data_IF_274211857929
#
_entry.id   IF_274211857929
#
_cell.length_a   1.000
_cell.length_b   1.000
_cell.length_c   1.000
_cell.angle_alpha   90.00
_cell.angle_beta   90.00
_cell.angle_gamma   90.00
#
_symmetry.space_group_name_H-M   'P 1'
#
loop_
_entity.id
_entity.type
_entity.pdbx_description
1 polymer ?
#
# COMPACT_ATOMS: atom_id res chain seq x y z
N UNK A 1 -91.00 2.31 41.80
CA UNK A 1 -91.18 3.33 40.28
C UNK A 1 -89.87 3.63 39.83
N UNK A 2 -89.65 2.43 38.88
CA UNK A 2 -88.03 2.73 37.80
C UNK A 2 -87.52 3.86 37.89
N UNK A 3 -86.34 4.61 37.64
CA UNK A 3 -85.40 4.69 36.41
C UNK A 3 -84.26 5.28 36.90
N UNK A 4 -83.41 4.42 36.67
CA UNK A 4 -81.79 5.02 37.41
C UNK A 4 -81.31 6.32 36.33
N UNK A 5 -79.78 6.49 36.65
CA UNK A 5 -78.89 7.05 36.72
C UNK A 5 -77.52 6.40 37.10
N UNK A 6 -76.85 6.28 36.11
CA UNK A 6 -75.01 5.87 36.55
C UNK A 6 -74.50 6.72 35.96
N UNK A 7 -73.51 7.51 36.89
CA UNK A 7 -72.02 7.35 36.43
C UNK A 7 -70.97 7.75 37.87
N UNK A 8 -70.06 6.79 37.57
CA UNK A 8 -68.61 6.68 38.29
C UNK A 8 -68.11 7.17 39.55
N UNK A 9 -67.77 6.73 40.72
CA UNK A 9 -66.61 6.58 41.53
C UNK A 9 -64.96 6.82 40.75
N UNK A 10 -64.45 7.80 41.45
CA UNK A 10 -63.29 7.63 40.79
C UNK A 10 -62.40 8.82 41.78
N UNK A 11 -62.06 8.24 43.24
CA UNK A 11 -61.53 9.21 43.93
C UNK A 11 -60.01 9.21 43.71
N UNK A 12 -59.58 10.54 44.61
CA UNK A 12 -58.42 11.12 44.08
C UNK A 12 -57.46 10.75 45.07
N UNK A 13 -56.33 9.97 45.24
CA UNK A 13 -55.18 10.95 45.98
C UNK A 13 -53.99 10.72 45.46
N UNK A 14 -53.68 12.02 45.62
CA UNK A 14 -52.16 12.44 46.11
C UNK A 14 -50.90 11.47 45.64
N UNK A 15 -50.10 12.12 44.47
CA UNK A 15 -48.71 12.46 44.86
C UNK A 15 -47.88 10.89 45.26
N UNK A 16 -47.16 10.46 44.26
CA UNK A 16 -45.43 9.94 44.29
C UNK A 16 -45.37 9.20 43.06
N UNK A 17 -44.50 10.01 42.23
CA UNK A 17 -44.04 9.60 40.52
C UNK A 17 -42.80 10.64 40.85
N UNK A 18 -41.77 10.33 41.35
CA UNK A 18 -40.25 10.46 41.48
C UNK A 18 -39.50 9.96 40.07
N UNK A 19 -39.74 10.76 39.10
CA UNK A 19 -38.99 10.66 37.71
C UNK A 19 -37.99 10.66 37.86
N UNK A 20 -37.34 10.07 38.48
CA UNK A 20 -35.98 9.45 38.84
C UNK A 20 -35.28 9.85 37.30
N UNK A 21 -34.45 10.34 36.48
CA UNK A 21 -33.56 9.84 35.74
C UNK A 21 -32.80 8.73 35.22
N UNK A 22 -32.43 8.30 34.54
CA UNK A 22 -31.59 6.86 34.40
C UNK A 22 -32.98 5.96 33.59
N UNK A 23 -33.38 6.48 32.06
CA UNK A 23 -34.11 5.29 31.44
C UNK A 23 -34.60 5.52 30.04
N UNK A 24 -33.93 7.14 29.66
CA UNK A 24 -34.18 7.42 28.33
C UNK A 24 -33.31 6.94 27.77
N UNK A 25 -32.66 5.86 27.03
CA UNK A 25 -31.61 4.81 26.19
C UNK A 25 -32.02 5.56 25.36
N UNK A 26 -33.26 5.98 24.84
CA UNK A 26 -33.90 6.39 23.44
C UNK A 26 -32.84 7.47 23.05
N UNK A 27 -32.60 8.52 23.39
CA UNK A 27 -31.63 9.67 23.11
C UNK A 27 -30.08 9.47 23.01
N UNK A 28 -29.86 8.06 23.72
CA UNK A 28 -27.97 7.46 23.38
C UNK A 28 -28.41 6.71 22.42
N UNK A 29 -29.55 5.83 21.88
CA UNK A 29 -29.25 4.55 20.81
C UNK A 29 -29.77 5.91 19.46
N UNK A 30 -30.57 6.84 19.67
CA UNK A 30 -30.93 7.78 18.74
C UNK A 30 -29.44 8.91 18.11
N UNK A 31 -28.37 9.06 19.32
CA UNK A 31 -27.42 9.39 19.07
C UNK A 31 -26.33 8.29 18.04
N UNK A 32 -26.25 6.90 18.63
CA UNK A 32 -25.28 5.74 18.13
C UNK A 32 -25.11 5.50 16.97
N UNK A 33 -27.13 5.50 16.05
CA UNK A 33 -27.56 4.96 15.22
C UNK A 33 -27.25 6.70 14.00
N UNK A 34 -27.78 7.89 14.76
CA UNK A 34 -27.21 8.96 13.78
C UNK A 34 -25.50 8.74 13.73
N UNK A 35 -24.45 8.38 14.56
CA UNK A 35 -22.96 8.33 14.53
C UNK A 35 -22.68 7.03 13.62
N UNK A 36 -23.42 5.94 13.58
CA UNK A 36 -23.51 4.94 13.06
C UNK A 36 -23.75 5.02 11.67
N UNK A 37 -24.99 5.58 11.08
CA UNK A 37 -25.19 5.88 9.95
C UNK A 37 -23.85 7.30 9.28
N UNK A 38 -23.66 8.38 9.63
CA UNK A 38 -22.67 9.49 9.50
C UNK A 38 -21.07 8.34 9.72
N UNK A 39 -21.28 7.46 10.20
CA UNK A 39 -20.09 7.04 9.79
C UNK A 39 -19.93 5.84 8.63
N UNK A 40 -20.82 5.21 8.43
CA UNK A 40 -21.40 4.39 7.14
C UNK A 40 -21.54 5.66 6.07
N UNK A 41 -21.77 6.56 6.28
CA UNK A 41 -22.63 7.57 5.28
C UNK A 41 -20.96 8.10 4.41
N UNK A 42 -20.00 8.64 5.93
CA UNK A 42 -19.04 9.00 5.28
C UNK A 42 -17.95 8.55 4.86
N UNK A 43 -17.77 6.94 5.66
CA UNK A 43 -16.50 5.75 5.53
C UNK A 43 -17.14 5.11 4.84
N UNK A 44 -18.47 4.87 4.05
CA UNK A 44 -18.51 3.60 3.12
C UNK A 44 -18.55 4.02 1.76
N UNK A 45 -18.95 5.09 1.40
CA UNK A 45 -18.96 5.18 -0.09
C UNK A 45 -17.75 5.93 -0.58
N UNK A 46 -16.97 6.27 0.64
CA UNK A 46 -15.21 6.25 0.63
C UNK A 46 -14.03 5.51 0.79
N UNK A 47 -14.78 4.04 1.21
CA UNK A 47 -14.07 3.00 1.59
C UNK A 47 -13.64 2.45 0.22
N UNK A 48 -14.64 2.36 -0.92
CA UNK A 48 -14.38 1.71 -2.42
C UNK A 48 -13.29 2.83 -2.91
N UNK A 49 -13.41 4.31 -3.12
CA UNK A 49 -12.64 4.84 -3.98
C UNK A 49 -11.27 5.42 -3.34
N UNK A 50 -11.48 5.73 -1.99
CA UNK A 50 -10.38 5.70 -1.26
C UNK A 50 -9.51 4.66 -0.79
N UNK A 51 -10.06 3.30 -0.37
CA UNK A 51 -9.27 1.63 -0.60
C UNK A 51 -8.70 1.56 -1.74
N UNK A 52 -9.18 2.46 -3.45
CA UNK A 52 -8.54 2.09 -4.44
C UNK A 52 -7.06 3.25 -4.88
N UNK A 53 -7.75 4.28 -4.14
CA UNK A 53 -6.80 5.04 -4.10
C UNK A 53 -5.21 5.14 -2.85
N UNK A 54 -5.89 4.89 -1.73
CA UNK A 54 -5.09 4.90 -0.48
C UNK A 54 -4.72 3.50 -0.10
N UNK A 55 -5.26 2.30 -1.19
CA UNK A 55 -3.66 0.65 -1.13
C UNK A 55 -3.10 1.30 -2.31
N UNK A 56 -2.99 2.03 -3.46
CA UNK A 56 -2.05 2.65 -4.31
C UNK A 56 -1.34 3.67 -3.64
N UNK A 57 -1.39 4.37 -2.59
CA UNK A 57 -1.05 5.95 -2.02
C UNK A 57 -0.34 5.50 -0.43
N UNK A 58 -1.25 4.38 0.35
CA UNK A 58 -0.46 3.98 1.86
C UNK A 58 -0.35 2.97 2.45
N UNK A 59 0.36 1.90 1.39
CA UNK A 59 1.45 1.00 1.73
C UNK A 59 2.57 2.19 1.54
N UNK A 60 2.80 3.35 2.48
CA UNK A 60 3.83 4.31 2.03
C UNK A 60 3.63 4.80 3.11
N UNK A 61 3.59 4.79 4.58
CA UNK A 61 4.40 5.29 5.60
C UNK A 61 4.23 4.75 7.31
N UNK A 62 5.36 3.88 7.40
CA UNK A 62 5.82 3.49 8.60
C UNK A 62 6.73 4.07 9.64
N UNK A 63 7.09 5.27 9.40
CA UNK A 63 7.81 5.96 10.49
C UNK A 63 6.83 6.31 11.28
N UNK A 64 6.48 5.78 12.75
CA UNK A 64 5.21 6.47 13.33
C UNK A 64 4.71 7.57 13.62
N UNK A 65 3.54 7.09 12.58
CA UNK A 65 2.79 7.94 12.00
C UNK A 65 1.90 8.57 13.37
N UNK A 66 2.18 8.87 14.38
CA UNK A 66 0.60 9.48 14.82
C UNK A 66 -0.21 9.95 13.61
N UNK A 67 -1.60 9.36 13.81
CA UNK A 67 -1.92 9.73 12.00
C UNK A 67 -2.37 11.08 12.47
N UNK A 68 -2.26 12.02 11.25
CA UNK A 68 -2.81 13.51 11.44
C UNK A 68 -4.48 13.68 12.00
N UNK A 69 -4.75 12.65 11.34
CA UNK A 69 -6.19 12.05 11.48
C UNK A 69 -6.51 11.50 13.53
N UNK A 70 -5.32 10.82 14.07
CA UNK A 70 -5.40 10.22 15.24
C UNK A 70 -5.09 11.30 16.06
N UNK A 71 -4.15 12.41 15.86
CA UNK A 71 -3.99 13.51 16.45
C UNK A 71 -4.94 14.14 16.87
N UNK A 72 -5.72 14.46 15.25
CA UNK A 72 -6.73 15.91 15.46
C UNK A 72 -7.56 15.18 16.35
N UNK A 73 -8.04 13.64 16.02
CA UNK A 73 -9.03 12.86 16.87
C UNK A 73 -9.07 13.02 18.29
N UNK A 74 -7.69 12.69 18.92
CA UNK A 74 -7.02 13.04 20.38
C UNK A 74 -7.34 14.37 20.62
N UNK A 75 -6.89 15.39 19.90
CA UNK A 75 -7.58 16.90 20.35
C UNK A 75 -8.72 17.16 20.63
N UNK A 76 -9.74 16.56 19.46
CA UNK A 76 -11.19 16.69 19.19
C UNK A 76 -11.97 16.33 20.30
N UNK A 77 -11.51 14.93 20.56
CA UNK A 77 -11.60 13.78 21.78
C UNK A 77 -11.63 15.00 23.01
N UNK A 78 -10.49 15.67 23.01
CA UNK A 78 -9.94 16.30 24.41
C UNK A 78 -10.45 17.44 24.62
N UNK A 79 -11.03 17.85 23.83
CA UNK A 79 -11.32 19.18 23.94
C UNK A 79 -13.33 19.16 23.95
N UNK A 80 -13.73 18.18 23.39
CA UNK A 80 -15.50 17.37 24.21
C UNK A 80 -15.05 16.94 25.47
N UNK A 81 -13.91 16.27 26.20
CA UNK A 81 -14.23 15.88 27.38
C UNK A 81 -13.92 17.26 27.85
N UNK A 82 -12.93 18.53 28.04
CA UNK A 82 -12.98 19.58 28.85
C UNK A 82 -14.21 20.03 28.82
N UNK A 83 -14.99 20.21 27.46
CA UNK A 83 -15.91 20.82 27.24
C UNK A 83 -17.27 20.59 27.69
N UNK A 84 -17.09 19.16 28.37
CA UNK A 84 -18.55 18.42 29.15
C UNK A 84 -17.78 18.38 30.78
N UNK A 85 -16.64 18.44 30.90
CA UNK A 85 -16.14 18.68 32.67
C UNK A 85 -16.75 19.82 32.75
N UNK A 86 -16.60 21.28 32.29
CA UNK A 86 -16.51 22.38 32.04
C UNK A 86 -17.98 22.63 31.95
N UNK A 87 -19.14 21.80 31.65
CA UNK A 87 -20.64 22.19 31.94
C UNK A 87 -21.00 21.45 33.06
N UNK A 88 -20.57 20.41 33.74
CA UNK A 88 -20.60 19.55 34.86
C UNK A 88 -20.16 20.65 35.76
N UNK A 89 -19.08 21.18 36.13
CA UNK A 89 -18.44 22.15 36.90
C UNK A 89 -19.37 23.36 36.93
N UNK A 90 -19.66 24.38 35.78
CA UNK A 90 -20.84 24.91 35.70
C UNK A 90 -22.10 24.86 36.49
N UNK A 91 -22.46 23.82 36.15
CA UNK A 91 -24.21 23.11 36.61
C UNK A 91 -23.77 22.73 38.23
N UNK A 92 -22.74 22.33 38.53
CA UNK A 92 -22.65 22.40 40.26
C UNK A 92 -22.87 23.44 40.73
N UNK A 93 -22.03 24.42 40.31
CA UNK A 93 -21.85 26.03 40.90
C UNK A 93 -23.19 26.48 40.84
N UNK A 94 -23.96 26.38 39.71
CA UNK A 94 -25.20 26.99 39.70
C UNK A 94 -26.09 26.44 40.24
N UNK A 95 -26.02 25.21 40.49
CA UNK A 95 -26.74 24.51 41.52
C UNK A 95 -26.82 25.00 43.13
N UNK A 96 -25.41 25.49 43.57
CA UNK A 96 -25.50 25.97 44.89
C UNK A 96 -25.51 27.43 45.48
N UNK A 97 -25.52 28.18 44.50
CA UNK A 97 -25.89 29.54 44.03
C UNK A 97 -27.39 30.19 44.02
N UNK A 98 -28.61 28.98 43.99
CA UNK A 98 -29.59 28.87 43.61
C UNK A 98 -30.20 29.89 42.31
N UNK A 99 -29.53 29.80 41.90
CA UNK A 99 -29.54 31.10 40.24
C UNK A 99 -30.43 30.27 39.03
N UNK A 100 -30.40 28.82 39.77
CA UNK A 100 -31.11 28.21 38.27
C UNK A 100 -32.62 27.77 38.83
N UNK A 101 -33.01 28.56 39.87
CA UNK A 101 -34.77 28.66 40.70
C UNK A 101 -35.14 29.68 39.97
N UNK A 102 -34.41 30.81 39.08
CA UNK A 102 -34.50 32.24 38.83
C UNK A 102 -35.03 32.56 37.90
N UNK A 103 -34.70 31.63 36.83
CA UNK A 103 -34.61 31.53 35.38
C UNK A 103 -35.66 30.56 34.99
N UNK A 104 -35.92 29.34 35.49
CA UNK A 104 -36.81 28.49 34.69
C UNK A 104 -36.42 27.41 34.03
N UNK A 105 -36.99 26.66 34.53
CA UNK A 105 -36.36 24.89 33.74
C UNK A 105 -36.70 24.96 32.14
N UNK A 106 -37.39 25.57 31.53
CA UNK A 106 -37.12 26.07 30.04
C UNK A 106 -35.98 26.79 29.62
N UNK A 107 -35.78 27.13 30.06
CA UNK A 107 -34.92 28.49 29.43
C UNK A 107 -33.56 28.03 29.72
N UNK A 108 -33.16 27.21 30.93
CA UNK A 108 -31.59 26.41 31.71
C UNK A 108 -31.65 25.39 30.72
N UNK A 109 -32.78 24.34 29.98
CA UNK A 109 -32.73 23.84 28.71
C UNK A 109 -31.94 24.05 27.91
N UNK A 110 -32.92 25.33 27.05
CA UNK A 110 -32.19 26.12 25.55
C UNK A 110 -30.77 26.48 25.89
N UNK A 111 -30.53 26.95 27.48
CA UNK A 111 -29.07 27.20 27.24
C UNK A 111 -28.13 25.82 27.11
N UNK A 112 -28.25 25.04 28.10
CA UNK A 112 -27.54 23.74 28.26
C UNK A 112 -27.58 22.79 26.49
N UNK A 113 -28.55 22.86 25.97
CA UNK A 113 -28.47 22.57 24.19
C UNK A 113 -27.76 23.90 23.17
N UNK A 114 -27.93 24.86 23.39
CA UNK A 114 -26.81 25.78 22.74
C UNK A 114 -25.60 25.17 23.06
N UNK A 115 -25.18 25.59 24.46
CA UNK A 115 -23.71 25.37 25.13
C UNK A 115 -23.43 24.07 24.00
N UNK A 116 -23.91 22.84 24.05
CA UNK A 116 -23.65 21.73 23.54
C UNK A 116 -23.30 21.69 22.01
N UNK A 117 -23.96 23.35 21.32
CA UNK A 117 -23.78 22.51 20.04
C UNK A 117 -22.70 23.50 19.43
N UNK A 118 -22.56 24.56 20.46
CA UNK A 118 -21.45 25.44 20.04
C UNK A 118 -20.07 24.63 20.84
N UNK A 119 -19.46 23.78 21.20
CA UNK A 119 -18.84 22.57 21.53
C UNK A 119 -18.53 22.14 20.41
N UNK A 120 -19.50 21.29 19.76
CA UNK A 120 -19.54 20.54 19.08
C UNK A 120 -19.07 21.21 17.33
N UNK A 121 -19.48 22.44 17.30
CA UNK A 121 -18.91 23.11 16.07
C UNK A 121 -18.10 23.24 16.24
N UNK A 122 -17.25 24.06 17.57
CA UNK A 122 -15.85 24.43 17.47
C UNK A 122 -14.94 23.21 17.32
N UNK A 123 -15.17 22.23 17.86
CA UNK A 123 -14.65 20.90 17.92
C UNK A 123 -14.74 20.31 16.74
N UNK A 124 -15.45 20.20 15.52
CA UNK A 124 -15.56 20.19 13.74
C UNK A 124 -14.78 21.58 13.49
N UNK A 125 -14.71 22.54 13.65
CA UNK A 125 -13.82 23.55 13.23
C UNK A 125 -12.39 22.99 13.49
N UNK A 126 -11.52 22.89 14.87
CA UNK A 126 -10.66 23.03 14.88
C UNK A 126 -10.10 21.58 14.15
N UNK A 127 -10.87 20.63 14.02
CA UNK A 127 -10.53 19.16 13.24
C UNK A 127 -10.31 19.68 11.88
N UNK A 128 -11.34 20.14 11.25
CA UNK A 128 -11.22 20.83 9.92
C UNK A 128 -10.06 21.48 9.69
N UNK A 129 -9.67 22.54 10.48
CA UNK A 129 -8.15 23.65 10.17
C UNK A 129 -6.72 22.24 10.88
N UNK A 130 -6.91 21.39 11.44
CA UNK A 130 -5.82 20.44 11.30
C UNK A 130 -5.96 19.61 10.08
N UNK A 131 -6.97 19.38 9.69
CA UNK A 131 -6.87 18.33 8.91
C UNK A 131 -6.62 19.15 7.25
N UNK A 132 -7.45 20.64 6.75
CA UNK A 132 -7.10 21.32 5.76
C UNK A 132 -5.55 21.76 5.83
N UNK A 133 -4.77 21.47 7.15
CA UNK A 133 -3.22 21.94 6.46
C UNK A 133 -2.68 20.51 6.43
N UNK A 134 -2.66 19.92 7.07
CA UNK A 134 -1.91 18.44 6.45
C UNK A 134 -2.61 18.04 4.88
N UNK A 135 -3.90 18.47 4.49
CA UNK A 135 -4.10 18.56 3.35
C UNK A 135 -3.33 19.60 2.30
N UNK A 136 -2.97 20.49 2.55
CA UNK A 136 -2.00 21.37 1.86
C UNK A 136 -0.80 21.13 2.10
N UNK A 137 -0.09 20.53 2.79
CA UNK A 137 1.37 20.07 3.16
C UNK A 137 1.68 18.66 2.02
N UNK A 138 0.23 17.54 2.42
CA UNK A 138 0.20 16.42 1.27
C UNK A 138 0.15 16.89 -0.36
N UNK A 139 -0.28 18.08 -0.34
CA UNK A 139 -1.02 17.92 -1.58
C UNK A 139 0.60 19.01 -2.74
N UNK A 140 1.01 19.89 -1.73
CA UNK A 140 2.33 20.54 -2.29
C UNK A 140 3.28 19.75 -2.23
N UNK A 141 3.76 18.47 -1.43
CA UNK A 141 4.46 17.71 -1.54
C UNK A 141 4.42 16.91 -3.00
N UNK A 142 3.27 16.37 -3.08
CA UNK A 142 2.69 16.03 -4.16
C UNK A 142 3.35 16.29 -5.95
N UNK A 143 2.63 17.58 -5.32
CA UNK A 143 2.74 18.20 -6.50
C UNK A 143 4.58 18.83 -6.96
N UNK A 144 5.33 18.80 -5.98
CA UNK A 144 6.36 19.11 -6.31
C UNK A 144 7.42 17.90 -6.55
N UNK A 145 6.97 16.73 -6.51
CA UNK A 145 7.70 15.27 -6.89
C UNK A 145 7.06 14.87 -8.03
N UNK A 146 5.93 15.62 -8.61
CA UNK A 146 5.50 15.17 -9.63
C UNK A 146 6.20 15.80 -11.22
N UNK A 147 6.19 17.11 -10.69
CA UNK A 147 6.62 18.10 -11.31
C UNK A 147 8.22 17.72 -12.79
N UNK A 148 8.80 17.36 -12.01
CA UNK A 148 10.35 16.60 -12.22
C UNK A 148 10.02 15.43 -13.14
N UNK A 149 8.97 14.65 -13.12
CA UNK A 149 8.72 13.72 -13.79
C UNK A 149 7.55 13.84 -14.92
N UNK A 150 6.52 14.76 -14.68
CA UNK A 150 6.01 15.36 -15.62
C UNK A 150 6.86 16.33 -16.81
N UNK A 151 8.01 16.51 -16.63
CA UNK A 151 9.04 17.42 -17.70
C UNK A 151 9.37 16.25 -18.04
N UNK A 152 9.40 14.90 -18.10
CA UNK A 152 10.31 14.06 -19.03
C UNK A 152 9.83 13.82 -20.23
N UNK A 153 10.76 13.83 -21.21
CA UNK A 153 10.12 13.64 -22.55
C UNK A 153 9.91 12.24 -22.57
N UNK A 154 8.37 11.59 -23.33
CA UNK A 154 8.42 10.63 -23.74
C UNK A 154 8.39 9.83 -22.61
N UNK A 155 7.84 9.99 -21.26
CA UNK A 155 8.02 9.25 -20.46
C UNK A 155 6.33 9.48 -19.32
N UNK A 156 5.49 8.53 -18.46
CA UNK A 156 4.26 8.74 -18.02
C UNK A 156 4.40 7.73 -16.95
N UNK A 157 4.19 8.60 -15.91
CA UNK A 157 4.14 7.60 -14.56
C UNK A 157 3.19 7.15 -14.15
N UNK A 158 2.77 5.51 -14.37
CA UNK A 158 1.85 4.82 -14.00
C UNK A 158 1.63 4.63 -12.53
N UNK A 159 2.87 4.42 -11.65
CA UNK A 159 3.17 3.67 -10.74
C UNK A 159 4.75 4.06 -9.85
N UNK A 160 5.19 5.00 -8.81
CA UNK A 160 5.59 5.50 -8.24
C UNK A 160 5.92 4.59 -6.98
N UNK A 161 7.15 4.51 -6.28
CA UNK A 161 7.84 3.48 -5.27
C UNK A 161 9.08 4.40 -5.13
N UNK A 162 8.81 4.96 -3.80
CA UNK A 162 10.05 5.14 -3.32
C UNK A 162 10.75 4.62 -1.86
N UNK A 163 11.82 5.24 -1.79
CA UNK A 163 12.88 4.29 -0.39
C UNK A 163 12.17 5.23 0.50
N UNK A 164 12.96 4.74 1.78
CA UNK A 164 12.23 5.39 3.29
C UNK A 164 12.43 6.82 3.69
N UNK A 165 13.45 7.63 2.19
CA UNK A 165 14.15 8.87 2.64
C UNK A 165 13.07 9.57 1.62
N UNK A 166 12.15 8.82 1.09
CA UNK A 166 11.71 9.59 -0.40
C UNK A 166 12.39 10.40 -1.34
N UNK A 167 13.69 10.13 -1.32
CA UNK A 167 14.93 10.74 -2.14
C UNK A 167 15.31 10.29 -3.58
N UNK A 168 15.05 8.64 -3.13
CA UNK A 168 15.51 7.52 -4.14
C UNK A 168 14.47 6.72 -4.29
N UNK A 169 14.31 6.12 -5.75
CA UNK A 169 13.33 5.07 -6.08
C UNK A 169 13.00 5.10 -7.16
N UNK A 170 12.02 4.39 -7.89
CA UNK A 170 11.57 4.18 -9.59
C UNK A 170 10.05 4.55 -9.52
N UNK A 171 10.32 5.30 -10.72
CA UNK A 171 8.73 5.32 -11.58
C UNK A 171 8.58 4.39 -12.39
N UNK A 172 7.41 3.81 -12.50
CA UNK A 172 6.90 2.89 -14.21
C UNK A 172 6.51 3.60 -15.36
N UNK A 173 6.10 3.50 -16.40
CA UNK A 173 5.53 3.88 -17.25
C UNK A 173 5.42 1.90 -18.03
N UNK A 174 3.88 2.07 -17.53
CA UNK A 174 3.71 0.48 -18.15
C UNK A 174 3.27 0.68 -20.25
N UNK A 175 2.79 1.38 -20.37
CA UNK A 175 2.28 2.01 -21.86
C UNK A 175 3.75 1.43 -22.95
N UNK A 176 4.94 2.70 -22.70
CA UNK A 176 6.11 2.64 -22.74
C UNK A 176 7.22 1.78 -22.63
N UNK A 177 6.79 0.93 -21.12
CA UNK A 177 7.45 0.08 -20.77
C UNK A 177 8.59 0.44 -20.26
N UNK A 178 9.01 1.44 -19.55
CA UNK A 178 9.81 1.99 -19.00
C UNK A 178 10.08 2.14 -17.71
N UNK A 179 11.31 2.65 -17.05
CA UNK A 179 11.58 2.89 -15.71
C UNK A 179 11.88 3.52 -16.00
N UNK A 180 11.91 5.44 -14.65
CA UNK A 180 12.78 6.36 -14.28
C UNK A 180 13.40 6.06 -13.12
N UNK A 181 14.29 5.74 -12.77
CA UNK A 181 15.24 6.01 -11.74
C UNK A 181 15.47 6.94 -11.10
N UNK A 182 15.35 7.57 -9.83
CA UNK A 182 14.92 8.72 -9.35
C UNK A 182 15.66 8.80 -7.99
N UNK A 183 16.41 9.67 -8.18
CA UNK A 183 17.14 10.40 -7.24
C UNK A 183 17.31 12.00 -6.98
N UNK A 184 16.90 12.81 -6.47
CA UNK A 184 15.78 13.65 -6.08
C UNK A 184 16.87 14.25 -5.19
N UNK A 185 17.86 14.04 -4.38
CA UNK A 185 18.94 14.53 -3.91
C UNK A 185 20.26 14.61 -4.80
N UNK A 186 20.28 14.14 -5.48
CA UNK A 186 21.70 14.51 -7.05
C UNK A 186 20.68 15.15 -8.25
N UNK A 187 19.15 15.41 -8.03
CA UNK A 187 18.57 15.49 -9.46
C UNK A 187 18.80 15.10 -10.34
N UNK A 188 18.66 13.50 -10.14
CA UNK A 188 18.99 13.11 -11.73
C UNK A 188 17.59 12.22 -11.84
N UNK A 189 17.45 11.90 -12.66
CA UNK A 189 16.40 10.70 -13.30
C UNK A 189 16.75 10.01 -14.77
N UNK A 190 16.60 9.27 -14.34
CA UNK A 190 17.19 8.02 -15.68
C UNK A 190 16.66 7.05 -16.10
N UNK A 191 15.98 7.85 -17.01
CA UNK A 191 14.80 6.58 -17.86
C UNK A 191 15.39 5.39 -18.77
N UNK A 192 15.16 4.24 -18.13
CA UNK A 192 15.60 3.09 -18.80
C UNK A 192 14.76 2.47 -19.27
N UNK A 193 15.01 1.28 -20.11
CA UNK A 193 13.36 0.38 -20.67
C UNK A 193 13.92 -0.65 -20.00
N UNK A 194 12.74 -1.56 -19.85
CA UNK A 194 12.58 -3.03 -18.65
C UNK A 194 13.67 -3.88 -19.38
N UNK A 195 14.42 -3.69 -20.29
CA UNK A 195 14.91 -4.66 -21.09
C UNK A 195 16.66 -4.20 -20.15
N UNK A 196 16.60 -3.05 -19.76
CA UNK A 196 17.95 -2.71 -19.34
C UNK A 196 18.33 -3.21 -17.52
N UNK A 197 17.18 -3.70 -17.08
CA UNK A 197 17.22 -4.66 -15.75
C UNK A 197 17.45 -5.48 -16.00
N UNK A 198 18.71 -5.88 -15.51
CA UNK A 198 18.94 -7.30 -15.39
C UNK A 198 18.74 -8.21 -14.52
N UNK A 199 19.18 -7.76 -12.81
CA UNK A 199 18.82 -8.57 -11.75
C UNK A 199 17.88 -7.17 -10.94
N UNK A 200 17.10 -7.93 -10.27
CA UNK A 200 17.02 -7.38 -8.87
C UNK A 200 16.87 -7.78 -7.82
N UNK A 201 17.31 -7.93 -6.82
CA UNK A 201 17.33 -8.23 -5.31
C UNK A 201 17.21 -7.62 -4.00
N UNK A 202 16.80 -8.28 -3.10
CA UNK A 202 16.19 -7.76 -1.76
C UNK A 202 16.96 -8.30 -0.49
N UNK A 203 17.99 -7.12 -0.07
CA UNK A 203 19.21 -7.19 0.90
C UNK A 203 18.46 -7.01 2.44
N UNK A 204 18.61 -7.84 3.24
CA UNK A 204 18.53 -7.41 4.28
C UNK A 204 19.44 -7.44 5.00
N UNK A 205 20.71 -6.63 6.09
CA UNK A 205 21.84 -6.30 6.25
C UNK A 205 22.73 -7.04 5.45
N UNK A 206 22.43 -6.58 4.65
CA UNK A 206 23.89 -7.08 3.54
C UNK A 206 23.60 -8.79 2.80
N UNK A 207 22.54 -9.30 3.61
CA UNK A 207 22.35 -10.72 2.98
C UNK A 207 21.36 -10.49 1.92
N UNK A 208 20.88 -11.34 0.93
CA UNK A 208 20.28 -11.29 -0.39
C UNK A 208 19.35 -12.16 0.32
N UNK A 209 17.98 -12.00 0.45
CA UNK A 209 16.63 -12.59 1.07
C UNK A 209 15.71 -12.59 0.23
N UNK A 210 15.77 -12.62 -1.16
CA UNK A 210 15.15 -12.76 -2.45
C UNK A 210 15.77 -11.70 -3.94
N UNK A 211 16.21 -13.06 -5.18
CA UNK A 211 16.53 -12.14 -6.39
C UNK A 211 16.03 -13.14 -7.61
N UNK A 212 15.81 -12.14 -8.06
CA UNK A 212 15.01 -12.36 -9.95
C UNK A 212 16.23 -11.55 -11.25
N UNK A 213 16.72 -12.37 -11.81
CA UNK A 213 17.38 -12.12 -13.16
C UNK A 213 16.96 -12.29 -13.87
N UNK A 214 17.39 -11.34 -15.51
CA UNK A 214 16.93 -11.41 -16.55
C UNK A 214 17.28 -12.93 -16.77
N UNK A 215 16.61 -13.64 -18.37
CA UNK A 215 16.45 -15.15 -18.85
C UNK A 215 17.72 -14.98 -19.30
N UNK A 216 18.21 -13.83 -20.19
CA UNK A 216 19.26 -13.75 -21.19
C UNK A 216 20.63 -14.02 -20.02
N UNK A 217 20.85 -13.52 -18.78
CA UNK A 217 22.20 -13.44 -18.42
C UNK A 217 22.31 -15.01 -17.28
N UNK A 218 20.99 -15.68 -17.16
CA UNK A 218 21.19 -17.19 -16.85
C UNK A 218 21.58 -18.00 -17.82
N UNK A 219 21.51 -17.69 -18.93
CA UNK A 219 21.97 -18.59 -20.04
C UNK A 219 23.49 -18.06 -20.33
N UNK A 220 23.93 -16.80 -20.06
CA UNK A 220 25.17 -16.31 -20.16
C UNK A 220 26.39 -16.30 -19.71
N UNK A 221 26.31 -17.04 -18.13
CA UNK A 221 26.48 -16.65 -16.81
C UNK A 221 27.42 -15.44 -16.62
N UNK A 222 27.07 -14.24 -16.91
CA UNK A 222 27.97 -12.56 -17.32
C UNK A 222 27.97 -12.08 -15.75
N UNK A 223 27.01 -12.69 -14.65
CA UNK A 223 26.83 -12.12 -13.08
C UNK A 223 27.59 -13.02 -12.48
N UNK A 224 28.88 -12.64 -12.40
CA UNK A 224 29.79 -13.15 -11.62
C UNK A 224 29.67 -13.80 -10.10
N UNK A 225 28.46 -13.54 -9.65
CA UNK A 225 28.31 -14.26 -8.20
C UNK A 225 27.32 -14.78 -8.38
N UNK A 226 26.44 -15.51 -9.07
CA UNK A 226 25.45 -15.85 -9.33
C UNK A 226 25.12 -17.83 -8.53
N UNK A 227 24.98 -17.40 -7.57
CA UNK A 227 23.92 -18.85 -6.46
C UNK A 227 22.70 -18.79 -7.25
N UNK A 228 22.93 -19.97 -8.10
CA UNK A 228 21.26 -19.83 -8.85
C UNK A 228 20.44 -20.71 -7.77
N UNK A 229 20.25 -20.41 -6.66
CA UNK A 229 19.21 -20.96 -5.88
C UNK A 229 18.97 -19.95 -5.02
N UNK A 230 17.45 -20.19 -4.66
CA UNK A 230 16.44 -19.03 -4.47
C UNK A 230 17.13 -18.47 -3.12
N UNK A 231 16.85 -16.79 -2.41
CA UNK A 231 16.84 -16.87 -1.42
C UNK A 231 17.57 -17.07 0.10
N UNK A 232 19.21 -16.93 0.13
CA UNK A 232 20.19 -17.49 0.89
C UNK A 232 21.93 -17.01 0.75
N UNK A 233 22.19 -16.76 -0.13
CA UNK A 233 23.54 -16.29 -0.21
C UNK A 233 23.35 -14.88 0.37
N UNK A 234 24.61 -15.62 1.01
CA UNK A 234 25.28 -14.43 2.36
C UNK A 234 26.62 -14.17 1.78
N UNK A 235 26.56 -12.47 1.28
CA UNK A 235 28.26 -12.56 0.84
C UNK A 235 28.76 -12.50 1.73
N UNK A 236 30.17 -13.26 1.15
CA UNK A 236 31.09 -13.60 2.27
C UNK A 236 31.81 -12.23 2.85
N UNK A 237 31.92 -12.08 4.12
CA UNK A 237 32.84 -10.65 4.92
C UNK A 237 31.84 -9.65 5.59
N UNK A 238 30.52 -9.69 5.22
CA UNK A 238 29.61 -8.67 5.90
C UNK A 238 28.86 -9.81 7.32
N UNK A 239 29.04 -11.03 7.64
CA UNK A 239 28.13 -11.61 8.22
C UNK A 239 28.24 -11.34 9.96
N UNK A 240 29.52 -11.32 9.91
CA UNK A 240 30.43 -11.40 11.49
C UNK A 240 29.26 -9.75 12.02
N UNK A 241 28.88 -8.49 11.32
CA UNK A 241 28.08 -7.52 11.57
C UNK A 241 26.92 -7.79 12.08
N UNK A 242 26.08 -8.89 12.31
CA UNK A 242 24.64 -8.93 12.88
C UNK A 242 24.82 -8.89 14.11
N UNK A 243 24.61 -7.77 14.67
CA UNK A 243 24.55 -7.50 16.05
C UNK A 243 23.17 -7.64 16.53
N UNK A 244 22.68 -8.53 17.44
CA UNK A 244 21.49 -8.75 17.76
C UNK A 244 20.56 -9.55 16.93
N UNK A 245 20.37 -10.75 17.43
CA UNK A 245 19.56 -11.62 17.04
C UNK A 245 17.78 -10.89 17.58
N UNK A 246 17.16 -10.55 16.31
CA UNK A 246 15.52 -9.82 16.49
C UNK A 246 15.94 -8.60 16.14
N UNK A 247 16.82 -7.83 15.14
CA UNK A 247 16.89 -6.60 14.75
C UNK A 247 17.28 -6.28 13.55
N UNK A 248 16.80 -5.33 12.62
CA UNK A 248 17.56 -5.23 10.91
C UNK A 248 17.69 -3.81 11.12
N UNK A 249 19.00 -3.64 10.77
CA UNK A 249 19.80 -2.05 10.51
C UNK A 249 19.06 -1.52 9.04
N UNK A 250 19.20 -2.40 8.11
CA UNK A 250 19.00 -2.25 6.23
C UNK A 250 18.45 -3.11 6.02
N UNK A 251 17.36 -2.28 4.95
CA UNK A 251 16.65 -3.35 3.87
C UNK A 251 17.00 -1.98 2.59
N UNK A 252 17.41 -2.93 1.69
CA UNK A 252 17.49 -2.64 0.21
C UNK A 252 16.82 -3.64 -1.16
N UNK A 253 16.18 -2.45 -1.73
CA UNK A 253 16.38 -3.71 -3.14
C UNK A 253 17.32 -2.78 -4.40
N UNK A 254 18.07 -3.77 -4.49
CA UNK A 254 19.10 -3.46 -5.58
C UNK A 254 18.78 -4.05 -6.87
N UNK A 255 18.59 -2.76 -7.79
CA UNK A 255 19.47 -2.98 -9.53
C UNK A 255 20.45 -2.92 -9.63
N UNK A 256 20.70 -4.49 -10.59
CA UNK A 256 21.47 -4.34 -11.43
C UNK A 256 21.28 -3.92 -13.17
N UNK A 257 21.97 -3.02 -13.82
CA UNK A 257 21.17 -2.27 -14.75
C UNK A 257 22.10 -2.39 -15.85
N UNK A 258 22.30 -2.75 -17.13
CA UNK A 258 22.62 -2.65 -18.47
C UNK A 258 23.21 -1.24 -18.62
N UNK A 259 23.97 -0.72 -17.90
CA UNK A 259 24.90 0.49 -17.76
C UNK A 259 25.93 0.78 -17.52
N UNK A 260 27.19 0.32 -18.29
CA UNK A 260 28.65 0.24 -17.42
C UNK A 260 29.38 1.76 -17.25
N UNK A 261 28.42 2.64 -16.81
CA UNK A 261 28.66 4.15 -16.43
C UNK A 261 27.83 3.96 -14.22
N UNK A 262 26.89 3.81 -14.53
CA UNK A 262 25.78 3.34 -13.04
C UNK A 262 25.30 1.96 -13.71
N UNK A 263 25.79 0.65 -13.18
CA UNK A 263 25.55 -0.25 -13.52
C UNK A 263 24.48 -0.87 -11.68
N UNK A 264 24.50 -0.29 -11.01
CA UNK A 264 23.95 -0.41 -9.83
C UNK A 264 22.90 0.73 -8.96
N UNK A 265 21.87 0.31 -9.22
CA UNK A 265 21.02 1.50 -8.22
C UNK A 265 20.34 0.50 -6.96
N UNK A 266 20.38 0.93 -5.98
CA UNK A 266 19.91 0.92 -4.52
C UNK A 266 18.34 1.91 -4.15
N UNK A 267 17.60 0.77 -3.76
CA UNK A 267 16.80 2.03 -2.73
C UNK A 267 16.64 1.02 -1.84
N UNK A 268 16.78 2.27 -0.36
CA UNK A 268 16.60 1.95 1.01
C UNK A 268 15.27 1.46 1.11
N UNK A 269 14.96 0.83 2.10
CA UNK A 269 13.40 0.51 2.43
C UNK A 269 13.23 0.45 4.11
N UNK A 270 14.34 0.68 4.66
CA UNK A 270 14.81 0.42 5.98
C UNK A 270 16.24 1.07 6.10
N UNK A 271 16.53 2.09 7.41
CA UNK A 271 18.01 2.79 7.42
C UNK A 271 18.21 2.71 8.58
N UNK A 272 17.30 2.44 9.59
CA UNK A 272 17.20 2.79 11.19
C UNK A 272 16.92 1.25 12.10
N UNK A 273 17.70 1.00 12.81
CA UNK A 273 17.73 -0.39 13.43
C UNK A 273 16.15 -0.43 14.37
N UNK A 274 15.93 -1.61 13.93
CA UNK A 274 13.99 -2.07 14.21
C UNK A 274 14.28 -3.43 14.77
N UNK A 275 13.24 -3.65 15.22
CA UNK A 275 12.82 -5.25 15.79
C UNK A 275 12.09 -5.71 14.68
N UNK A 276 12.34 -7.07 14.71
CA UNK A 276 11.56 -7.90 13.62
C UNK A 276 9.78 -7.92 13.71
N UNK A 277 9.22 -7.46 14.91
CA UNK A 277 8.48 -7.84 15.99
C UNK A 277 7.71 -6.19 15.48
N UNK A 278 8.10 -5.39 15.22
CA UNK A 278 8.27 -3.69 15.08
C UNK A 278 7.35 -3.80 13.81
N UNK A 279 5.98 -3.61 13.36
CA UNK A 279 5.48 -2.90 12.12
C UNK A 279 5.94 -2.08 11.41
N UNK A 280 7.04 -1.11 11.60
CA UNK A 280 7.80 -0.46 10.87
C UNK A 280 8.23 -1.46 9.74
N UNK A 281 9.04 -3.10 10.69
CA UNK A 281 9.95 -3.58 10.18
C UNK A 281 9.35 -4.33 9.05
N UNK A 282 8.00 -4.41 9.18
CA UNK A 282 7.52 -5.92 8.18
C UNK A 282 6.97 -4.82 7.29
N UNK A 283 6.49 -3.73 7.45
CA UNK A 283 6.16 -2.96 6.29
C UNK A 283 7.10 -2.28 5.50
N UNK A 284 8.58 -2.44 5.83
CA UNK A 284 9.18 -2.01 4.99
C UNK A 284 9.69 -2.69 3.67
N UNK A 285 9.98 -3.92 4.85
CA UNK A 285 10.16 -5.58 4.13
C UNK A 285 8.86 -5.47 3.58
N UNK A 286 7.93 -5.79 3.38
CA UNK A 286 6.92 -5.57 2.22
C UNK A 286 6.63 -4.69 0.89
N UNK A 287 7.18 -3.64 1.15
CA UNK A 287 7.19 -2.75 0.21
C UNK A 287 8.66 -3.15 -0.48
N UNK A 288 9.79 -3.65 -0.20
CA UNK A 288 10.29 -3.65 -0.80
C UNK A 288 10.60 -5.00 -1.48
N UNK A 289 10.15 -6.19 -1.43
CA UNK A 289 9.25 -7.58 -1.85
C UNK A 289 8.34 -6.89 -2.56
N UNK A 290 7.37 -5.73 -2.52
CA UNK A 290 6.57 -5.17 -3.90
C UNK A 290 7.48 -4.63 -4.80
N UNK A 291 8.24 -3.92 -4.53
CA UNK A 291 9.12 -3.06 -5.52
C UNK A 291 10.26 -4.52 -6.60
N UNK A 292 10.65 -5.54 -5.45
CA UNK A 292 10.96 -6.57 -6.11
C UNK A 292 10.02 -7.53 -6.86
N UNK A 293 8.61 -7.66 -6.75
CA UNK A 293 7.75 -8.59 -7.37
C UNK A 293 7.73 -7.73 -8.12
N UNK A 294 7.48 -6.40 -8.45
CA UNK A 294 7.74 -5.57 -9.91
C UNK A 294 8.38 -5.59 -10.73
N UNK A 295 9.86 -5.58 -10.48
CA UNK A 295 10.33 -5.60 -10.91
C UNK A 295 10.77 -7.21 -12.04
N UNK A 296 10.47 -7.98 -11.01
CA UNK A 296 10.69 -9.73 -11.51
C UNK A 296 9.31 -9.65 -12.59
N UNK A 297 7.86 -9.13 -12.54
CA UNK A 297 7.16 -9.04 -14.25
C UNK A 297 7.43 -8.30 -15.11
N UNK A 298 8.33 -7.49 -14.64
CA UNK A 298 9.00 -6.12 -15.68
C UNK A 298 9.98 -7.11 -16.74
N UNK A 299 10.99 -8.17 -15.61
CA UNK A 299 11.85 -8.49 -16.09
C UNK A 299 10.75 -9.91 -17.32
N UNK A 300 10.25 -10.29 -16.46
CA UNK A 300 9.60 -11.43 -17.03
C UNK A 300 8.73 -11.30 -18.35
N UNK A 301 8.24 -9.73 -18.45
CA UNK A 301 8.07 -9.11 -19.35
C UNK A 301 8.82 -9.05 -20.62
N UNK A 302 10.32 -7.92 -20.66
CA UNK A 302 11.32 -7.94 -21.37
C UNK A 302 12.01 -9.62 -21.94
N UNK A 303 12.09 -10.53 -20.93
CA UNK A 303 12.13 -12.08 -21.48
C UNK A 303 11.34 -12.37 -22.82
N UNK A 304 9.72 -12.49 -22.39
CA UNK A 304 8.88 -12.53 -22.98
C UNK A 304 9.06 -11.81 -24.86
N UNK A 305 9.15 -11.09 -24.59
CA UNK A 305 9.53 -10.29 -25.86
C UNK A 305 10.86 -10.27 -26.71
N UNK A 306 11.80 -10.45 -26.18
CA UNK A 306 13.34 -11.38 -26.51
C UNK A 306 13.01 -12.66 -27.38
N UNK A 307 12.14 -13.75 -26.59
CA UNK A 307 11.77 -14.97 -27.18
C UNK A 307 10.66 -14.90 -28.26
N UNK A 308 9.80 -13.60 -28.09
CA UNK A 308 8.93 -13.66 -29.22
C UNK A 308 9.67 -12.81 -30.41
N UNK A 309 10.85 -11.94 -29.89
CA UNK A 309 11.61 -11.56 -31.41
C UNK A 309 12.44 -12.69 -31.92
N UNK A 310 12.85 -13.30 -30.80
CA UNK A 310 13.93 -14.74 -31.65
C UNK A 310 13.04 -15.59 -32.36
N UNK A 311 11.86 -16.06 -31.90
CA UNK A 311 11.11 -16.90 -33.10
C UNK A 311 10.50 -15.90 -34.18
N UNK A 312 10.38 -14.72 -34.45
CA UNK A 312 9.86 -14.15 -35.56
C UNK A 312 11.20 -13.63 -36.38
N UNK A 313 12.61 -13.47 -36.08
CA UNK A 313 13.32 -13.58 -36.33
C UNK A 313 14.05 -14.90 -37.54
N UNK A 314 13.19 -16.43 -36.28
CA UNK A 314 13.96 -17.26 -37.08
C UNK A 314 12.48 -17.98 -38.24
N UNK A 315 11.77 -17.64 -37.91
CA UNK A 315 10.58 -17.42 -38.72
C UNK A 315 10.68 -16.80 -40.57
N UNK A 316 11.06 -15.48 -39.83
CA UNK A 316 11.84 -14.74 -41.36
C UNK A 316 12.80 -15.11 -42.25
N UNK A 317 13.85 -15.62 -41.28
CA UNK A 317 15.44 -16.37 -42.20
C UNK A 317 14.73 -17.97 -42.74
N UNK A 318 13.49 -18.29 -42.64
CA UNK A 318 12.91 -19.57 -43.30
C UNK A 318 12.44 -18.96 -44.51
N UNK A 319 12.24 -17.05 -44.88
CA UNK A 319 11.35 -17.00 -46.39
C UNK A 319 12.35 -16.06 -46.92
N UNK A 320 13.59 -15.72 -46.52
CA UNK A 320 14.70 -15.45 -47.54
C UNK A 320 15.96 -16.10 -47.22
N UNK A 321 16.21 -16.97 -47.16
CA UNK A 321 17.63 -17.78 -48.24
C UNK A 321 17.97 -19.67 -47.84
N UNK A 322 17.68 -20.42 -48.90
CA UNK A 322 18.32 -21.62 -49.25
C UNK A 322 17.72 -22.87 -48.19
N UNK A 323 17.43 -23.87 -48.71
CA UNK A 323 16.78 -25.35 -48.51
C UNK A 323 18.15 -25.62 -47.30
N UNK A 324 18.18 -25.49 -46.33
CA UNK A 324 18.90 -25.80 -45.34
C UNK A 324 17.87 -26.45 -44.33
N UNK A 325 16.69 -26.96 -43.83
CA UNK A 325 16.36 -27.54 -42.95
C UNK A 325 17.39 -27.87 -41.77
N UNK A 326 17.26 -27.14 -40.84
CA UNK A 326 18.28 -27.98 -40.01
C UNK A 326 18.52 -29.38 -40.05
N UNK A 327 18.96 -30.11 -40.02
CA UNK A 327 19.17 -31.38 -39.43
C UNK A 327 19.17 -32.26 -38.19
N UNK A 328 19.90 -30.99 -37.55
CA UNK A 328 19.85 -31.47 -36.17
C UNK A 328 18.72 -31.14 -35.68
N UNK A 329 17.41 -30.34 -36.09
CA UNK A 329 16.27 -30.03 -35.64
C UNK A 329 15.51 -31.18 -35.80
N UNK A 330 15.88 -31.87 -36.87
CA UNK A 330 14.72 -32.75 -37.47
C UNK A 330 14.99 -34.44 -36.93
N UNK A 331 16.32 -34.55 -36.83
CA UNK A 331 17.04 -35.68 -35.70
C UNK A 331 16.62 -35.43 -34.28
N UNK A 332 16.51 -34.09 -33.21
CA UNK A 332 15.91 -34.07 -32.07
C UNK A 332 14.42 -34.10 -32.00
N UNK A 333 13.46 -33.46 -33.00
CA UNK A 333 11.80 -34.09 -33.07
C UNK A 333 11.92 -35.88 -33.37
N UNK A 334 12.78 -36.29 -34.06
CA UNK A 334 12.96 -37.89 -34.56
C UNK A 334 13.30 -38.49 -33.01
N UNK A 335 13.94 -37.68 -31.90
CA UNK A 335 14.75 -38.52 -30.98
C UNK A 335 12.96 -38.11 -29.51
N UNK A 336 12.96 -37.39 -29.87
CA UNK A 336 11.49 -36.88 -28.93
C UNK A 336 10.26 -37.69 -29.46
N UNK A 337 10.12 -38.05 -30.48
CA UNK A 337 9.04 -38.90 -30.66
C UNK A 337 9.37 -40.17 -30.53
N UNK A 338 11.03 -40.79 -30.49
CA UNK A 338 10.81 -42.31 -29.83
C UNK A 338 10.74 -42.22 -28.27
N UNK A 339 10.92 -41.12 -27.96
CA UNK A 339 11.25 -41.19 -26.38
C UNK A 339 9.64 -41.09 -25.61
N UNK A 340 8.79 -40.46 -26.73
CA UNK A 340 7.42 -39.92 -26.43
C UNK A 340 6.43 -41.50 -26.48
N UNK A 341 7.83 -42.47 -26.72
CA UNK A 341 6.73 -43.76 -27.04
C UNK A 341 5.87 -43.57 -28.42
N UNK A 342 6.17 -42.98 -29.25
CA UNK A 342 5.07 -42.06 -30.70
C UNK A 342 5.61 -42.83 -31.62
N UNK A 343 7.01 -43.13 -31.87
CA UNK A 343 7.67 -44.07 -32.10
C UNK A 343 8.17 -45.37 -31.56
N UNK A 344 7.82 -46.52 -32.68
CA UNK A 344 8.79 -47.73 -32.04
C UNK A 344 10.70 -47.59 -32.01
N UNK A 345 11.17 -48.18 -31.73
CA UNK A 345 12.86 -48.05 -31.95
C UNK A 345 13.47 -48.69 -33.31
N UNK A 346 12.63 -49.23 -33.82
CA UNK A 346 12.73 -49.72 -35.61
C UNK A 346 12.27 -49.10 -36.39
N UNK A 347 11.25 -48.02 -36.10
CA UNK A 347 10.70 -46.80 -36.84
C UNK A 347 11.57 -45.41 -37.05
N UNK A 348 12.38 -45.67 -35.97
CA UNK A 348 13.15 -44.57 -35.49
C UNK A 348 14.70 -44.43 -36.07
N UNK A 349 15.38 -46.07 -35.97
CA UNK A 349 16.23 -46.18 -37.08
C UNK A 349 15.78 -45.67 -38.52
N UNK A 350 15.00 -46.76 -39.18
CA UNK A 350 14.18 -45.98 -40.26
C UNK A 350 14.84 -44.98 -40.83
N UNK A 351 13.75 -43.99 -40.32
CA UNK A 351 13.71 -42.53 -40.10
C UNK A 351 14.94 -42.04 -39.76
N UNK A 352 16.45 -42.34 -39.05
CA UNK A 352 17.02 -41.58 -38.80
C UNK A 352 18.27 -42.07 -39.94
N UNK A 353 18.08 -42.86 -40.63
CA UNK A 353 18.64 -43.67 -41.49
C UNK A 353 18.30 -43.12 -43.20
N UNK A 354 17.17 -42.60 -42.96
CA UNK A 354 16.92 -41.76 -44.04
C UNK A 354 16.90 -40.38 -44.22
N UNK A 355 16.85 -39.64 -43.41
CA UNK A 355 17.46 -38.10 -43.36
C UNK A 355 18.83 -38.00 -43.00
N UNK A 356 19.73 -39.37 -42.41
CA UNK A 356 21.47 -39.15 -42.32
C UNK A 356 21.77 -39.22 -43.82
N UNK A 357 21.14 -39.62 -44.60
CA UNK A 357 21.32 -40.16 -46.06
C UNK A 357 20.67 -39.57 -47.50
N UNK A 358 19.86 -38.01 -46.88
CA UNK A 358 19.61 -37.09 -47.74
C UNK A 358 20.56 -35.97 -47.67
#
# INVERSE_FOLDING_TARGET
>A
MIISLVYAMGGNPSTTGSTSGFGDWSFIIMIVVIFTMFYFLIIRPRRKKDELIVNKLARKRSLKKHSPFAHAFTTWVLILILGFIGLFVLALGFSEMGFLDQIGDSVTRILMIAYLLIIIILSFWGAYKVYRKYDSINKEMITAYKDPLTCLPDFEATQIIMGVDDLVGLAIDEERKKVCLINYASNQFHVISYKDILVAEVFEDGATISKTMRGSQIAGALIGNLVLGGAGAIIGGLSGKRKHEGTVSRIDVRLTINDTRQPIFDINFLNVETKKDNPAYQQALQTARHCHGLMEVLIKRADMEDKQKAQTTNLATVHQGNQQISFADELKKLSDLKDSGILTPEEFEKQKTKLLNT
#
